data_IF_740329437654
#
_entry.id   IF_740329437654
#
_cell.length_a   1.000
_cell.length_b   1.000
_cell.length_c   1.000
_cell.angle_alpha   90.00
_cell.angle_beta   90.00
_cell.angle_gamma   90.00
#
_symmetry.space_group_name_H-M   'P 1'
#
loop_
_entity.id
_entity.type
_entity.pdbx_description
1 polymer ?
#
# COMPACT_ATOMS: atom_id res chain seq x y z
N UNK A 1 -9.19 25.31 -20.91
CA UNK A 1 -9.54 23.81 -21.19
C UNK A 1 -9.26 22.57 -20.30
N UNK A 2 -10.37 22.15 -20.08
CA UNK A 2 -10.05 21.25 -18.91
C UNK A 2 -9.19 19.76 -19.69
N UNK A 3 -8.10 19.93 -19.36
CA UNK A 3 -7.08 18.54 -19.06
C UNK A 3 -7.43 17.90 -18.41
N UNK A 4 -8.31 16.82 -19.18
CA UNK A 4 -8.46 15.18 -18.49
C UNK A 4 -7.36 15.29 -17.98
N UNK A 5 -7.12 14.83 -16.38
CA UNK A 5 -6.35 14.28 -15.37
C UNK A 5 -5.90 12.77 -16.41
N UNK A 6 -4.91 13.33 -16.77
CA UNK A 6 -3.97 11.20 -16.68
C UNK A 6 -3.74 11.42 -15.17
N UNK A 7 -4.79 10.64 -14.95
CA UNK A 7 -4.49 9.29 -14.21
C UNK A 7 -3.40 8.90 -14.17
N UNK A 8 -2.09 8.31 -14.03
CA UNK A 8 -1.09 7.71 -14.06
C UNK A 8 -1.36 5.92 -14.03
N UNK A 9 -2.42 5.67 -14.95
CA UNK A 9 -2.73 4.30 -15.24
C UNK A 9 -1.55 3.39 -15.42
N UNK A 10 -1.73 2.24 -15.05
CA UNK A 10 -0.49 1.05 -15.33
C UNK A 10 -1.04 0.96 -16.86
N UNK A 11 0.02 0.71 -17.48
CA UNK A 11 0.18 0.42 -19.03
C UNK A 11 -1.15 -0.28 -19.23
N UNK A 12 -1.74 -0.74 -20.27
CA UNK A 12 -1.84 -1.96 -20.89
C UNK A 12 -0.66 -3.13 -20.96
N UNK A 13 0.30 -2.47 -21.15
CA UNK A 13 1.43 -3.49 -20.83
C UNK A 13 1.73 -4.33 -19.38
N UNK A 14 1.60 -3.58 -18.97
CA UNK A 14 1.84 -3.57 -17.19
C UNK A 14 0.65 -4.50 -16.59
N UNK A 15 -0.31 -4.04 -16.96
CA UNK A 15 -1.65 -4.82 -16.81
C UNK A 15 -1.40 -6.19 -17.43
N UNK A 16 -1.31 -6.19 -18.63
CA UNK A 16 -0.81 -7.56 -19.50
C UNK A 16 0.26 -8.61 -18.85
N UNK A 17 1.38 -8.19 -17.86
CA UNK A 17 2.10 -8.69 -17.22
C UNK A 17 1.91 -9.23 -15.94
N UNK A 18 0.68 -8.44 -15.01
CA UNK A 18 -0.08 -8.58 -14.17
C UNK A 18 -0.85 -10.25 -14.54
N UNK A 19 -1.72 -9.94 -15.18
CA UNK A 19 -2.42 -11.20 -16.11
C UNK A 19 -1.71 -12.12 -16.29
N UNK A 20 -0.57 -12.08 -16.70
CA UNK A 20 0.44 -13.28 -17.17
C UNK A 20 1.04 -13.46 -15.78
N UNK A 21 0.86 -13.25 -14.65
CA UNK A 21 1.83 -13.50 -13.30
C UNK A 21 0.93 -14.67 -12.69
N UNK A 22 -0.68 -14.06 -12.65
CA UNK A 22 -1.78 -14.66 -12.03
C UNK A 22 -2.14 -15.87 -12.66
N UNK A 23 -1.58 -15.79 -14.10
CA UNK A 23 -1.87 -16.95 -14.93
C UNK A 23 -3.18 -17.30 -15.50
N UNK A 24 -3.79 -15.96 -15.90
CA UNK A 24 -4.70 -15.69 -16.63
C UNK A 24 -4.37 -15.09 -18.26
N UNK A 25 -4.85 -15.77 -19.03
CA UNK A 25 -4.18 -16.08 -20.60
C UNK A 25 -5.49 -15.92 -20.94
N UNK A 26 -5.76 -15.31 -22.39
CA UNK A 26 -6.81 -14.80 -23.51
C UNK A 26 -7.66 -13.34 -23.41
N UNK A 27 -8.51 -13.59 -23.46
CA UNK A 27 -9.61 -12.37 -23.72
C UNK A 27 -9.67 -11.50 -22.86
N UNK A 28 -9.52 -11.65 -21.39
CA UNK A 28 -9.50 -11.11 -20.26
C UNK A 28 -8.05 -9.77 -20.52
N UNK A 29 -6.89 -10.17 -20.87
CA UNK A 29 -6.20 -9.64 -21.36
C UNK A 29 -5.41 -8.30 -22.44
N UNK A 30 -7.29 -8.17 -22.91
CA UNK A 30 -7.44 -7.68 -24.08
C UNK A 30 -7.72 -5.95 -23.50
N UNK A 31 -7.80 -5.96 -22.04
CA UNK A 31 -8.14 -4.03 -21.99
C UNK A 31 -9.72 -4.24 -21.13
N UNK A 32 -9.32 -3.91 -19.74
CA UNK A 32 -10.62 -4.04 -19.14
C UNK A 32 -11.20 -4.95 -17.86
N UNK A 33 -10.07 -5.64 -17.66
CA UNK A 33 -10.65 -6.22 -16.94
C UNK A 33 -11.05 -5.89 -15.47
N UNK A 34 -12.13 -6.18 -15.13
CA UNK A 34 -12.36 -5.89 -13.33
C UNK A 34 -11.47 -6.79 -12.58
N UNK A 35 -11.78 -7.30 -11.30
CA UNK A 35 -10.69 -7.47 -10.06
C UNK A 35 -12.02 -9.22 -10.08
N UNK A 36 -12.91 -8.84 -10.68
CA UNK A 36 -13.63 -9.97 -10.32
C UNK A 36 -13.78 -10.94 -12.03
N UNK A 37 -13.39 -10.57 -12.67
CA UNK A 37 -13.38 -10.99 -13.98
C UNK A 37 -11.25 -11.64 -13.92
N UNK A 38 -10.88 -11.06 -13.23
CA UNK A 38 -9.21 -11.77 -12.61
C UNK A 38 -9.76 -12.60 -11.57
N UNK A 39 -10.27 -13.02 -10.93
CA UNK A 39 -10.83 -14.37 -9.40
C UNK A 39 -11.01 -15.26 -10.56
N UNK A 40 -12.54 -15.23 -11.26
CA UNK A 40 -12.58 -15.70 -12.18
C UNK A 40 -11.73 -17.14 -12.86
N UNK A 41 -10.31 -16.47 -13.27
CA UNK A 41 -9.69 -16.80 -14.71
C UNK A 41 -8.16 -17.45 -13.81
N UNK A 42 -8.62 -16.98 -12.60
CA UNK A 42 -7.59 -17.47 -11.51
C UNK A 42 -7.62 -19.11 -10.94
N UNK A 43 -6.19 -19.63 -11.57
CA UNK A 43 -6.61 -21.04 -11.11
C UNK A 43 -6.15 -21.25 -9.40
N UNK A 44 -7.19 -21.55 -8.88
CA UNK A 44 -6.72 -21.66 -7.19
C UNK A 44 -5.82 -22.90 -7.00
N UNK A 45 -4.40 -23.02 -7.01
CA UNK A 45 -3.64 -23.66 -5.94
C UNK A 45 -3.69 -23.35 -4.82
N UNK A 46 -3.74 -24.72 -3.65
CA UNK A 46 -3.03 -24.56 -2.64
C UNK A 46 -1.60 -24.45 -2.52
N UNK A 47 -0.89 -23.42 -1.56
CA UNK A 47 0.06 -23.06 -1.61
C UNK A 47 0.78 -23.16 -0.22
N UNK A 48 1.36 -24.69 0.09
CA UNK A 48 1.48 -25.31 1.42
C UNK A 48 2.30 -24.18 2.43
N UNK A 49 3.40 -23.43 1.87
CA UNK A 49 4.18 -22.27 2.23
C UNK A 49 3.05 -21.83 2.80
N UNK A 50 2.58 -21.00 2.09
CA UNK A 50 1.40 -19.73 2.49
C UNK A 50 0.67 -20.31 3.51
N UNK A 51 0.24 -21.13 3.71
CA UNK A 51 -0.63 -22.07 4.70
C UNK A 51 0.33 -22.29 6.31
N UNK A 52 1.27 -22.30 6.06
CA UNK A 52 2.58 -22.59 7.04
C UNK A 52 2.70 -21.82 7.41
N UNK A 53 2.92 -20.43 7.00
CA UNK A 53 3.10 -19.26 6.92
C UNK A 53 2.08 -18.12 8.37
N UNK A 54 0.96 -18.61 7.21
CA UNK A 54 -0.05 -18.03 7.99
C UNK A 54 -0.59 -18.82 9.49
N UNK A 55 -0.59 -20.34 9.31
CA UNK A 55 -0.78 -20.84 10.55
C UNK A 55 0.09 -20.38 12.08
N UNK A 56 1.57 -20.25 11.30
CA UNK A 56 2.29 -19.98 12.61
C UNK A 56 2.00 -18.69 12.73
N UNK A 57 2.00 -17.46 11.73
CA UNK A 57 1.29 -15.99 12.33
C UNK A 57 0.30 -15.74 13.33
N UNK A 58 -0.96 -16.75 13.17
CA UNK A 58 -2.44 -17.03 13.72
C UNK A 58 -1.67 -17.35 14.99
N UNK A 59 -1.01 -18.92 15.03
CA UNK A 59 -0.70 -19.13 16.44
C UNK A 59 -0.32 -18.60 17.07
N UNK A 60 0.88 -17.36 16.78
CA UNK A 60 2.17 -16.68 17.68
C UNK A 60 1.00 -15.40 18.18
N UNK A 61 0.19 -15.29 17.40
CA UNK A 61 -0.99 -13.82 17.91
C UNK A 61 -2.11 -14.14 18.57
N UNK A 62 -2.79 -15.50 18.34
CA UNK A 62 -4.09 -15.91 19.11
C UNK A 62 -4.12 -15.64 20.48
N UNK A 63 -5.08 -14.69 20.40
CA UNK A 63 -5.66 -14.21 21.81
C UNK A 63 -5.18 -12.70 22.19
N UNK A 64 -3.85 -12.68 21.94
CA UNK A 64 -3.28 -10.62 22.20
C UNK A 64 -3.68 -9.98 21.50
N UNK A 65 -4.56 -9.66 20.51
CA UNK A 65 -5.18 -8.81 19.34
C UNK A 65 -6.56 -8.09 19.71
N UNK A 66 -6.34 -6.76 20.34
CA UNK A 66 -7.41 -6.23 20.91
C UNK A 66 -8.79 -5.63 19.51
N UNK A 67 -9.52 -7.14 19.57
CA UNK A 67 -10.42 -7.09 17.99
C UNK A 67 -11.43 -5.81 18.44
N UNK A 68 -12.01 -4.81 19.43
CA UNK A 68 -12.39 -3.54 19.59
C UNK A 68 -11.42 -2.32 18.90
N UNK A 69 -10.35 -2.74 19.06
CA UNK A 69 -9.03 -1.60 18.72
C UNK A 69 -9.11 -1.46 17.20
N UNK A 70 -8.88 -2.88 16.85
CA UNK A 70 -8.60 -3.33 15.46
C UNK A 70 -9.91 -3.04 14.77
N UNK A 71 -11.33 -3.60 15.04
CA UNK A 71 -12.45 -2.96 14.17
C UNK A 71 -12.94 -1.41 14.15
N UNK A 72 -12.63 -0.49 15.49
CA UNK A 72 -13.08 0.46 14.88
C UNK A 72 -11.40 1.63 14.37
N UNK A 73 -10.53 1.14 14.21
CA UNK A 73 -9.07 1.87 13.56
C UNK A 73 -9.29 1.22 12.53
N UNK A 74 -9.78 0.12 11.93
CA UNK A 74 -9.93 -0.16 10.68
C UNK A 74 -11.66 0.75 9.92
N UNK A 75 -12.33 1.05 10.90
CA UNK A 75 -13.46 2.13 10.18
C UNK A 75 -13.18 3.31 10.01
N UNK A 76 -12.23 3.95 10.84
CA UNK A 76 -11.41 5.47 10.84
C UNK A 76 -10.21 5.20 9.93
N UNK A 77 -9.63 4.33 9.75
CA UNK A 77 -8.81 4.31 8.65
C UNK A 77 -9.43 4.48 7.13
N UNK A 78 -10.64 3.48 7.37
CA UNK A 78 -11.32 3.47 5.48
C UNK A 78 -12.06 4.59 5.62
N UNK A 79 -12.31 5.20 6.38
CA UNK A 79 -12.93 6.49 6.02
C UNK A 79 -11.91 7.49 5.71
N UNK A 80 -10.72 7.76 6.41
CA UNK A 80 -10.16 8.74 6.00
C UNK A 80 -9.52 8.57 4.72
N UNK A 81 -9.08 7.10 4.34
CA UNK A 81 -8.49 6.78 3.42
C UNK A 81 -9.45 7.53 2.14
N UNK A 82 -10.75 6.91 2.07
CA UNK A 82 -11.57 7.41 1.09
C UNK A 82 -11.82 8.56 1.04
N UNK A 83 -11.62 9.63 2.13
CA UNK A 83 -11.76 11.05 1.31
C UNK A 83 -10.67 12.00 0.69
N UNK A 84 -9.42 10.94 0.40
CA UNK A 84 -8.07 11.15 0.18
C UNK A 84 -9.04 11.43 -1.65
N UNK A 85 -9.59 10.85 -2.14
CA UNK A 85 -10.40 10.59 -3.53
C UNK A 85 -10.55 12.12 -4.37
N UNK A 86 -11.18 12.83 -3.20
CA UNK A 86 -11.44 13.85 -3.74
C UNK A 86 -10.16 15.03 -3.81
N UNK A 87 -8.97 14.53 -3.23
CA UNK A 87 -7.49 15.61 -2.95
C UNK A 87 -7.67 16.34 -3.99
N UNK A 88 -7.27 15.21 -5.67
CA UNK A 88 -6.58 16.28 -6.78
C UNK A 88 -8.37 17.23 -7.16
N UNK A 89 -8.91 16.50 -6.78
CA UNK A 89 -10.05 17.55 -7.76
C UNK A 89 -10.50 19.27 -7.10
N UNK A 90 -9.91 18.59 -5.75
CA UNK A 90 -9.74 20.13 -4.38
C UNK A 90 -8.54 20.97 -5.00
N UNK A 91 -7.49 19.98 -5.46
CA UNK A 91 -6.23 20.90 -5.53
C UNK A 91 -5.45 21.40 -4.20
N UNK A 92 -4.20 21.99 -4.25
CA UNK A 92 -3.57 22.79 -3.16
C UNK A 92 -4.39 24.23 -2.46
N UNK A 93 -4.58 23.79 -1.20
CA UNK A 93 -4.76 24.73 -0.76
C UNK A 93 -3.63 26.19 -0.66
N UNK A 94 -4.70 27.18 -1.10
CA UNK A 94 -3.83 28.69 -1.28
C UNK A 94 -2.71 28.83 -0.13
N UNK A 95 -1.72 29.89 -0.64
CA UNK A 95 -0.53 30.11 0.29
C UNK A 95 -0.92 30.92 1.45
N UNK A 96 -2.12 31.23 1.69
CA UNK A 96 -2.47 32.03 3.73
C UNK A 96 -3.22 31.05 3.77
N UNK A 97 -3.78 29.65 3.54
CA UNK A 97 -4.22 28.84 4.18
C UNK A 97 -3.59 27.95 4.82
N UNK A 98 -2.38 27.18 4.88
CA UNK A 98 -1.60 26.45 5.29
C UNK A 98 -1.96 24.89 4.40
N UNK A 99 -1.27 24.27 4.73
CA UNK A 99 -1.68 22.78 4.67
C UNK A 99 -3.10 22.13 5.42
N UNK A 100 -3.55 21.46 4.31
CA UNK A 100 -4.80 20.85 4.20
C UNK A 100 -4.19 19.44 5.16
N UNK A 101 -4.74 19.44 6.31
CA UNK A 101 -4.12 17.82 7.04
C UNK A 101 -5.04 16.23 6.38
N UNK A 102 -5.20 16.14 5.10
CA UNK A 102 -5.49 15.01 4.76
C UNK A 102 -5.31 13.79 4.68
N UNK A 103 -3.95 13.90 4.29
CA UNK A 103 -2.87 12.63 4.55
C UNK A 103 -2.60 12.25 5.74
N UNK A 104 -2.15 13.52 6.33
CA UNK A 104 -2.14 13.17 7.74
C UNK A 104 -3.36 12.66 8.78
N UNK A 105 -4.54 13.11 8.35
CA UNK A 105 -5.54 12.50 9.06
C UNK A 105 -5.67 11.12 8.82
N UNK A 106 -5.62 10.36 7.75
CA UNK A 106 -5.09 8.78 7.66
C UNK A 106 -3.92 8.25 8.56
N UNK A 107 -2.99 8.73 8.35
CA UNK A 107 -1.60 8.47 9.95
C UNK A 107 -2.25 8.76 10.99
N UNK A 108 -3.38 9.40 11.88
CA UNK A 108 -3.62 9.34 12.83
C UNK A 108 -4.59 8.46 13.30
N UNK A 109 -5.38 8.16 12.26
CA UNK A 109 -6.63 7.11 12.08
C UNK A 109 -5.91 5.97 12.47
N UNK A 110 -4.84 5.44 11.54
CA UNK A 110 -3.59 4.22 11.85
C UNK A 110 -3.33 3.79 12.86
N UNK A 111 -2.50 5.37 13.80
CA UNK A 111 -1.64 5.15 14.46
C UNK A 111 -1.84 4.32 16.10
N UNK A 112 -3.40 4.44 16.22
CA UNK A 112 -3.70 3.11 17.86
C UNK A 112 -3.25 1.72 17.12
N UNK A 113 -3.77 1.94 16.15
CA UNK A 113 -3.84 0.41 15.49
C UNK A 113 -2.43 -0.12 15.51
N UNK A 114 -1.58 0.59 14.96
CA UNK A 114 -0.15 0.70 14.82
C UNK A 114 0.72 0.47 15.76
N UNK A 115 0.42 1.31 16.89
CA UNK A 115 0.71 1.10 18.32
C UNK A 115 0.58 -0.07 18.81
N UNK A 116 -0.82 -0.79 19.34
CA UNK A 116 -1.39 -2.18 19.94
C UNK A 116 -0.17 -3.04 18.93
N UNK A 117 -0.35 -3.17 17.40
CA UNK A 117 0.25 -4.18 16.39
C UNK A 117 1.68 -4.27 17.72
N UNK A 118 2.51 -3.24 17.47
CA UNK A 118 3.81 -3.15 18.06
C UNK A 118 3.80 -3.66 19.53
N UNK A 119 2.94 -3.17 20.46
CA UNK A 119 2.74 -3.64 21.63
C UNK A 119 2.58 -5.29 22.46
N UNK A 120 1.66 -5.59 21.16
CA UNK A 120 1.40 -7.23 20.84
C UNK A 120 2.31 -7.97 20.63
N UNK A 121 3.60 -7.71 19.60
CA UNK A 121 4.72 -8.36 19.06
C UNK A 121 3.93 -8.92 17.36
N UNK A 122 3.50 -8.21 17.14
CA UNK A 122 2.19 -8.31 15.56
C UNK A 122 3.61 -8.55 14.42
N UNK A 123 4.16 -7.18 14.69
CA UNK A 123 5.54 -6.89 13.79
C UNK A 123 6.39 -7.99 13.51
N UNK A 124 6.70 -8.30 15.04
CA UNK A 124 7.93 -9.40 15.58
C UNK A 124 7.67 -10.54 15.01
N UNK A 125 6.20 -11.39 14.70
CA UNK A 125 6.04 -12.42 14.32
C UNK A 125 5.57 -12.39 12.78
N UNK A 126 5.53 -11.61 12.05
CA UNK A 126 5.44 -11.34 10.75
C UNK A 126 6.38 -11.46 9.96
N UNK A 127 7.72 -10.58 10.84
CA UNK A 127 8.95 -10.35 9.86
C UNK A 127 9.83 -11.59 10.42
N UNK A 128 9.41 -12.16 11.35
CA UNK A 128 10.10 -13.75 11.66
C UNK A 128 9.75 -14.54 10.78
N UNK A 129 7.56 -14.79 10.35
CA UNK A 129 7.27 -15.67 9.95
C UNK A 129 7.23 -15.54 8.12
N UNK A 130 6.88 -14.19 8.12
CA UNK A 130 6.72 -14.28 6.26
C UNK A 130 8.18 -14.07 5.46
N UNK A 131 8.18 -14.77 4.27
CA UNK A 131 9.55 -14.97 3.60
C UNK A 131 10.10 -13.64 3.31
N UNK A 132 11.26 -13.93 2.46
CA UNK A 132 11.42 -12.91 1.77
C UNK A 132 10.55 -12.61 0.28
N UNK A 133 10.06 -11.32 0.24
CA UNK A 133 9.47 -10.60 -1.09
C UNK A 133 10.36 -11.42 -2.53
N UNK A 134 10.75 -12.60 -2.78
CA UNK A 134 11.36 -12.93 -4.09
C UNK A 134 9.79 -12.85 -4.96
N UNK A 135 10.18 -12.81 -6.64
CA UNK A 135 9.15 -12.63 -7.21
C UNK A 135 8.03 -13.66 -6.96
N UNK A 136 8.55 -14.69 -7.26
CA UNK A 136 7.71 -15.59 -7.29
C UNK A 136 6.37 -15.75 -5.63
N UNK A 137 7.21 -15.43 -4.98
CA UNK A 137 6.55 -15.29 -3.55
C UNK A 137 5.43 -14.23 -3.64
N UNK A 138 5.48 -12.95 -4.13
CA UNK A 138 4.81 -11.70 -4.60
C UNK A 138 4.16 -12.38 -5.61
N UNK A 139 4.09 -13.26 -6.27
CA UNK A 139 3.12 -13.77 -7.52
C UNK A 139 2.29 -14.45 -6.99
N UNK A 140 2.56 -15.11 -6.01
CA UNK A 140 2.09 -16.31 -5.25
C UNK A 140 0.84 -15.53 -4.33
N UNK A 141 1.63 -14.61 -3.31
CA UNK A 141 0.80 -14.21 -2.62
C UNK A 141 -0.08 -13.15 -2.86
N UNK A 142 0.23 -12.37 -4.26
CA UNK A 142 -1.22 -11.46 -4.82
C UNK A 142 -1.71 -12.31 -5.60
N UNK A 143 -2.11 -13.96 -6.25
CA UNK A 143 -2.53 -14.88 -6.77
C UNK A 143 -4.15 -14.99 -5.63
N UNK A 144 -3.38 -15.14 -4.38
CA UNK A 144 -3.97 -16.19 -3.24
C UNK A 144 -4.60 -14.67 -2.69
N UNK A 145 -4.52 -13.70 -2.86
CA UNK A 145 -5.26 -12.29 -2.24
C UNK A 145 -6.51 -12.35 -3.11
N UNK A 146 -6.30 -12.24 -4.48
CA UNK A 146 -7.52 -12.09 -5.55
C UNK A 146 -8.41 -13.06 -5.47
N UNK A 147 -8.24 -14.18 -5.28
CA UNK A 147 -8.94 -15.72 -5.42
C UNK A 147 -9.57 -15.59 -3.66
N UNK A 148 -9.29 -14.88 -3.00
CA UNK A 148 -10.51 -15.03 -1.53
C UNK A 148 -11.34 -14.09 -1.40
N UNK A 149 -12.75 -14.91 -1.27
CA UNK A 149 -13.92 -14.21 -1.29
C UNK A 149 -14.30 -13.41 -0.40
N UNK A 150 -13.22 -12.94 0.45
CA UNK A 150 -14.03 -11.76 1.76
C UNK A 150 -12.65 -10.58 1.23
N UNK A 151 -11.75 -10.47 0.79
CA UNK A 151 -10.59 -9.39 0.38
C UNK A 151 -11.01 -8.43 -0.35
N UNK A 152 -12.29 -8.25 -1.65
CA UNK A 152 -12.19 -7.26 -2.45
C UNK A 152 -13.10 -6.48 -1.29
N UNK A 153 -14.30 -6.79 -0.34
CA UNK A 153 -14.62 -5.89 0.47
C UNK A 153 -13.83 -5.24 0.94
N UNK A 154 -12.65 -5.37 1.69
CA UNK A 154 -11.85 -4.83 2.54
C UNK A 154 -11.59 -3.47 1.87
N UNK A 155 -11.01 -3.52 0.43
CA UNK A 155 -10.66 -2.67 -1.00
C UNK A 155 -11.77 -1.29 -0.77
N UNK A 156 -12.84 -2.35 -1.28
CA UNK A 156 -14.10 -1.55 -1.88
C UNK A 156 -14.30 -0.07 -0.41
N UNK A 157 -14.14 -0.57 0.51
CA UNK A 157 -14.31 0.50 1.70
C UNK A 157 -13.62 1.89 2.18
N UNK A 158 -12.23 2.01 1.15
CA UNK A 158 -11.39 2.37 0.75
C UNK A 158 -11.51 3.71 -0.19
N UNK A 159 -12.75 3.82 -1.02
CA UNK A 159 -13.58 3.84 -1.78
C UNK A 159 -12.50 4.09 -3.36
N UNK A 160 -12.19 2.68 -3.65
CA UNK A 160 -11.44 2.29 -4.49
C UNK A 160 -12.87 1.26 -5.80
N UNK A 161 -12.40 2.07 -7.38
CA UNK A 161 -12.91 1.30 -7.87
C UNK A 161 -12.51 -0.12 -8.76
N UNK A 162 -13.20 -1.19 -9.21
CA UNK A 162 -12.71 -2.39 -9.59
C UNK A 162 -11.36 -2.42 -9.91
N UNK A 163 -11.34 -0.98 -11.12
CA UNK A 163 -10.12 -0.76 -12.26
C UNK A 163 -9.05 -0.44 -11.50
N UNK A 164 -9.07 0.04 -10.25
CA UNK A 164 -8.12 0.68 -9.43
C UNK A 164 -7.45 -0.42 -8.83
N UNK A 165 -8.38 -0.90 -8.47
CA UNK A 165 -8.07 -2.62 -7.73
C UNK A 165 -7.21 -2.94 -8.05
N UNK A 166 -7.46 -3.63 -9.93
CA UNK A 166 -6.66 -4.59 -10.25
C UNK A 166 -4.85 -3.34 -10.40
N UNK A 167 -5.02 -2.03 -11.14
CA UNK A 167 -4.31 -1.08 -10.92
C UNK A 167 -3.14 -1.13 -9.77
N UNK A 168 -3.65 -1.11 -8.58
CA UNK A 168 -2.86 -1.57 -7.52
C UNK A 168 -2.16 -2.54 -7.31
N UNK A 169 -2.86 -3.51 -7.64
CA UNK A 169 -2.34 -4.99 -7.90
C UNK A 169 -1.01 -5.35 -8.57
N UNK A 170 -1.81 -4.74 -9.88
CA UNK A 170 -0.78 -4.78 -11.21
C UNK A 170 0.79 -3.86 -10.59
N UNK A 171 0.31 -2.72 -10.00
CA UNK A 171 1.63 -1.81 -9.06
C UNK A 171 2.66 -2.83 -8.06
N UNK A 172 2.05 -3.64 -7.47
CA UNK A 172 2.79 -4.63 -6.57
C UNK A 172 3.64 -5.75 -7.66
N UNK A 173 3.04 -6.22 -8.30
CA UNK A 173 3.67 -7.09 -9.25
C UNK A 173 4.61 -7.03 -10.63
N UNK A 174 4.67 -6.02 -10.91
CA UNK A 174 5.35 -4.96 -11.81
C UNK A 174 6.55 -4.68 -10.93
N UNK A 175 6.55 -4.88 -9.89
CA UNK A 175 7.72 -4.01 -8.48
C UNK A 175 8.41 -5.33 -8.17
N UNK A 176 8.05 -6.67 -8.22
CA UNK A 176 7.93 -7.38 -7.82
C UNK A 176 9.38 -7.89 -7.33
N UNK A 177 10.55 -7.54 -8.64
CA UNK A 177 12.17 -7.80 -8.88
C UNK A 177 12.93 -6.86 -8.29
N UNK A 178 12.30 -5.44 -7.72
CA UNK A 178 12.47 -4.46 -7.31
C UNK A 178 12.42 -4.96 -5.37
N UNK A 179 11.45 -5.36 -5.46
CA UNK A 179 10.60 -5.50 -3.94
C UNK A 179 11.86 -6.57 -3.02
N UNK A 180 12.27 -8.17 -3.47
CA UNK A 180 13.46 -8.68 -2.91
C UNK A 180 14.55 -8.37 -2.93
N UNK A 181 14.75 -7.78 -4.15
CA UNK A 181 16.24 -7.34 -4.38
C UNK A 181 16.94 -6.51 -3.59
N UNK A 182 16.47 -4.74 -2.98
CA UNK A 182 16.56 -3.53 -2.75
C UNK A 182 15.81 -3.04 -1.85
N UNK A 183 14.37 -3.52 -1.71
CA UNK A 183 13.28 -2.98 -0.80
C UNK A 183 12.75 -3.51 0.67
N UNK A 184 12.46 -5.26 0.22
CA UNK A 184 12.67 -5.66 1.53
C UNK A 184 13.69 -6.60 2.37
N UNK A 185 14.56 -6.48 2.96
CA UNK A 185 15.89 -7.27 3.53
C UNK A 185 15.01 -7.53 4.91
N UNK A 186 15.23 -8.70 5.02
CA UNK A 186 14.79 -9.11 6.52
C UNK A 186 15.69 -8.44 7.58
N UNK A 187 15.22 -8.24 8.48
CA UNK A 187 16.24 -7.29 9.36
C UNK A 187 16.94 -8.45 10.71
N UNK A 188 16.37 -9.79 10.92
CA UNK A 188 17.33 -10.82 11.33
C UNK A 188 18.38 -11.16 10.40
N UNK A 189 18.70 -11.22 9.19
CA UNK A 189 19.69 -11.46 8.36
C UNK A 189 20.73 -10.13 8.09
N UNK A 190 20.49 -8.85 8.59
CA UNK A 190 21.49 -8.24 8.63
C UNK A 190 23.05 -8.66 9.98
N UNK A 191 23.91 -8.13 9.32
CA UNK A 191 24.57 -8.81 9.87
C UNK A 191 25.58 -8.05 11.54
N UNK A 192 24.83 -8.20 12.17
CA UNK A 192 24.74 -7.66 13.83
C UNK A 192 26.12 -7.05 13.87
N UNK A 193 27.37 -7.88 13.90
CA UNK A 193 28.66 -6.97 13.64
C UNK A 193 28.99 -6.28 12.91
N UNK A 194 28.49 -6.03 11.79
CA UNK A 194 28.92 -4.61 11.22
C UNK A 194 27.85 -3.70 11.31
N UNK A 195 27.13 -3.39 12.50
CA UNK A 195 26.31 -2.65 12.82
C UNK A 195 26.89 -1.83 14.46
N UNK A 196 26.80 -0.45 14.75
CA UNK A 196 27.32 -0.19 15.96
C UNK A 196 26.08 -0.74 16.98
N UNK A 197 27.41 -0.86 18.04
CA UNK A 197 27.08 -1.48 19.58
C UNK A 197 25.80 -0.85 20.06
N UNK A 198 24.46 -1.35 19.82
CA UNK A 198 23.52 -0.69 20.19
C UNK A 198 22.25 -0.35 19.61
N UNK A 199 22.76 0.33 18.12
CA UNK A 199 21.49 0.01 17.41
C UNK A 199 20.04 -0.56 16.97
N UNK A 200 19.24 -0.51 17.90
CA UNK A 200 18.30 -1.15 17.52
C UNK A 200 17.51 -1.23 15.77
N UNK A 201 17.38 -2.20 15.02
CA UNK A 201 16.82 -2.14 14.15
C UNK A 201 15.14 -2.40 14.77
N UNK A 202 14.07 -2.08 13.90
CA UNK A 202 13.30 -2.40 14.68
C UNK A 202 12.66 -3.63 13.09
N UNK A 203 12.06 -4.41 13.74
CA UNK A 203 11.30 -5.35 12.87
C UNK A 203 10.86 -4.61 11.45
N UNK A 204 11.16 -5.47 9.60
CA UNK A 204 10.93 -4.44 9.15
C UNK A 204 9.35 -4.43 8.61
N UNK A 205 8.56 -5.69 9.16
CA UNK A 205 7.38 -4.94 8.86
C UNK A 205 7.01 -3.55 9.80
N UNK A 206 7.35 -3.55 11.07
CA UNK A 206 7.00 -2.44 12.08
C UNK A 206 7.94 -1.24 11.34
N UNK A 207 8.68 -1.45 10.40
CA UNK A 207 9.37 -0.29 9.74
C UNK A 207 8.71 0.06 8.24
N UNK A 208 8.03 -1.01 7.67
CA UNK A 208 6.95 -0.80 6.31
C UNK A 208 5.71 0.00 6.87
N UNK A 209 5.48 -0.46 7.82
CA UNK A 209 4.33 0.41 8.46
C UNK A 209 4.58 1.27 9.17
N UNK A 210 5.48 1.79 10.26
CA UNK A 210 5.48 3.10 10.38
C UNK A 210 5.83 3.82 9.14
N UNK A 211 7.05 3.73 8.40
CA UNK A 211 7.38 4.55 7.30
C UNK A 211 5.97 5.16 6.55
N UNK A 212 4.90 4.23 6.27
CA UNK A 212 3.84 4.90 5.80
C UNK A 212 2.99 6.03 7.18
N UNK A 213 3.17 5.97 7.94
CA UNK A 213 2.04 7.32 8.93
C UNK A 213 3.45 8.30 8.69
N UNK A 214 4.62 8.12 8.64
CA UNK A 214 5.41 8.98 8.26
C UNK A 214 5.11 10.03 7.07
N UNK A 215 5.50 8.67 6.09
CA UNK A 215 4.96 9.83 4.99
C UNK A 215 3.89 10.55 4.73
N UNK A 216 3.42 9.93 5.23
CA UNK A 216 1.18 10.61 5.12
C UNK A 216 1.38 11.32 5.71
N UNK A 217 2.17 11.51 7.17
CA UNK A 217 1.94 12.76 7.96
C UNK A 217 2.69 13.93 7.64
N UNK A 218 4.02 13.81 6.38
CA UNK A 218 4.55 14.91 6.13
C UNK A 218 4.31 15.40 4.68
N UNK A 219 3.23 14.33 4.17
CA UNK A 219 2.65 14.34 2.34
C UNK A 219 2.22 15.83 2.40
N UNK A 220 1.29 16.46 3.22
CA UNK A 220 0.29 17.02 3.46
C UNK A 220 1.41 18.68 3.33
N UNK A 221 2.29 18.82 4.14
CA UNK A 221 3.18 19.74 4.20
C UNK A 221 4.32 20.29 3.04
N UNK A 222 4.37 18.78 2.50
CA UNK A 222 5.78 19.10 1.84
C UNK A 222 4.70 19.52 0.20
N UNK A 223 3.68 18.98 0.05
CA UNK A 223 2.53 19.05 -1.26
C UNK A 223 1.99 20.78 -0.83
N UNK A 224 2.08 21.40 -0.15
CA UNK A 224 1.36 22.38 0.49
C UNK A 224 2.74 23.55 0.09
N UNK A 225 4.00 23.24 0.71
CA UNK A 225 5.16 24.27 0.09
C UNK A 225 5.88 24.29 -0.88
N UNK A 226 5.67 23.16 -1.32
CA UNK A 226 5.86 23.31 -2.78
C UNK A 226 5.01 23.22 -4.22
N UNK A 227 3.95 23.44 -3.77
CA UNK A 227 2.83 23.58 -4.39
C UNK A 227 2.96 24.79 -5.61
N UNK A 228 4.09 25.92 -5.54
CA UNK A 228 4.72 26.92 -6.81
C UNK A 228 4.89 25.79 -7.91
N UNK A 229 5.67 24.50 -8.08
CA UNK A 229 6.04 23.93 -8.83
C UNK A 229 5.54 22.46 -9.22
N UNK A 230 4.63 22.15 -8.17
CA UNK A 230 3.83 21.08 -8.64
C UNK A 230 2.35 21.06 -9.72
N UNK A 231 2.71 20.21 -10.67
CA UNK A 231 1.32 20.02 -11.45
C UNK A 231 0.52 19.15 -10.84
N UNK A 232 -0.85 19.67 -11.37
CA UNK A 232 -1.85 18.49 -11.24
C UNK A 232 -1.66 17.33 -11.55
N UNK A 233 -0.73 17.11 -12.38
CA UNK A 233 -0.43 15.38 -12.28
C UNK A 233 0.78 14.94 -11.11
N UNK A 234 1.62 15.54 -10.56
CA UNK A 234 2.17 15.09 -9.37
C UNK A 234 1.06 15.62 -8.43
N UNK A 235 0.53 15.78 -8.35
CA UNK A 235 -0.68 15.88 -7.18
C UNK A 235 -1.42 14.67 -6.98
N UNK A 236 -2.03 14.27 -8.46
CA UNK A 236 -2.37 12.94 -8.89
C UNK A 236 -1.60 11.90 -8.09
N UNK A 237 -0.71 11.63 -8.35
CA UNK A 237 0.63 10.58 -8.34
C UNK A 237 0.60 10.45 -6.94
N UNK A 238 0.75 11.80 -6.22
CA UNK A 238 1.10 12.00 -4.57
C UNK A 238 0.04 10.93 -4.11
N UNK A 239 -1.68 11.61 -4.30
CA UNK A 239 -2.69 10.95 -3.87
C UNK A 239 -3.00 9.77 -4.20
N UNK A 240 -2.68 9.29 -4.98
CA UNK A 240 -2.73 7.53 -5.59
C UNK A 240 -1.73 6.88 -4.88
N UNK A 241 -0.63 7.17 -4.78
CA UNK A 241 0.87 6.63 -3.56
C UNK A 241 -0.10 6.64 -2.15
N UNK A 242 -0.17 7.48 -1.89
CA UNK A 242 -1.02 7.72 -0.26
C UNK A 242 -1.90 6.79 -0.21
N UNK A 243 -2.92 6.45 -1.12
CA UNK A 243 -4.16 5.71 -1.08
C UNK A 243 -3.80 4.59 -1.03
N UNK A 244 -3.08 3.87 -2.26
CA UNK A 244 -1.98 2.75 -1.98
C UNK A 244 -1.49 2.42 -1.03
N UNK A 245 -0.04 3.59 0.18
CA UNK A 245 0.10 3.37 1.29
C UNK A 245 -1.00 3.10 2.14
N UNK A 246 -2.11 3.24 2.33
CA UNK A 246 -3.37 3.63 2.97
C UNK A 246 -3.76 1.89 3.11
N UNK A 247 -4.28 1.91 1.64
CA UNK A 247 -4.62 0.25 1.40
C UNK A 247 -4.04 -0.71 1.42
N UNK A 248 -2.31 -0.21 1.71
CA UNK A 248 -1.20 -1.83 2.36
C UNK A 248 -1.58 -1.73 3.29
N UNK A 249 -1.59 -0.63 4.47
CA UNK A 249 -1.79 -0.74 5.53
C UNK A 249 -3.43 -1.21 6.23
N UNK A 250 -4.38 -0.94 5.60
CA UNK A 250 -5.90 -1.23 5.78
C UNK A 250 -5.61 -2.66 5.89
N UNK A 251 -5.36 -3.89 4.54
CA UNK A 251 -4.73 -5.07 4.18
C UNK A 251 -4.31 -5.41 5.57
N UNK A 252 -3.39 -5.29 6.26
CA UNK A 252 -2.30 -5.74 7.28
C UNK A 252 -3.41 -5.53 8.80
N UNK A 253 -3.97 -4.28 8.42
CA UNK A 253 -5.21 -4.24 9.82
C UNK A 253 -6.43 -5.49 9.51
N UNK A 254 -6.95 -5.71 8.59
CA UNK A 254 -7.53 -6.50 7.92
C UNK A 254 -7.18 -8.22 8.21
N UNK A 255 -5.97 -8.47 8.02
CA UNK A 255 -5.04 -9.22 8.52
C UNK A 255 -4.77 -9.76 10.04
N UNK A 256 -5.08 -8.40 10.84
CA UNK A 256 -4.96 -8.81 12.17
C UNK A 256 -6.24 -9.09 12.92
N UNK A 257 -7.36 -8.30 12.44
CA UNK A 257 -8.65 -8.61 12.21
C UNK A 257 -9.34 -10.10 12.74
N UNK A 258 -8.95 -10.49 11.34
CA UNK A 258 -9.23 -12.21 11.10
C UNK A 258 -8.20 -12.94 11.79
N UNK A 259 -7.10 -12.89 12.84
CA UNK A 259 -6.45 -12.98 13.55
C UNK A 259 -7.20 -13.28 15.04
N UNK A 260 -7.85 -11.76 15.27
CA UNK A 260 -8.36 -11.28 16.97
C UNK A 260 -9.91 -12.13 16.32
N UNK A 261 -10.68 -12.86 15.79
CA UNK A 261 -11.88 -12.96 15.31
C UNK A 261 -11.73 -14.65 15.29
N UNK A 262 -11.90 -15.41 16.70
CA UNK A 262 -12.02 -16.74 16.65
C UNK A 262 -13.15 -17.57 15.63
N UNK A 263 -14.13 -16.13 15.63
CA UNK A 263 -15.29 -17.03 14.38
C UNK A 263 -15.16 -17.11 13.02
N UNK A 264 -13.90 -16.25 12.82
CA UNK A 264 -13.47 -15.81 11.25
C UNK A 264 -12.86 -17.24 10.60
N UNK A 265 -13.32 -17.59 9.67
CA UNK A 265 -12.68 -18.85 9.01
C UNK A 265 -12.23 -18.38 7.49
N UNK A 266 -11.42 -17.13 7.43
CA UNK A 266 -10.21 -17.49 6.48
C UNK A 266 -9.07 -18.27 6.99
N UNK A 267 -8.77 -18.89 5.78
CA UNK A 267 -7.86 -20.08 5.86
C UNK A 267 -6.10 -19.28 6.04
N UNK A 268 -5.56 -20.57 6.39
CA UNK A 268 -4.20 -19.49 6.74
C UNK A 268 -3.17 -19.14 5.38
N UNK A 269 -3.18 -20.06 4.18
CA UNK A 269 -3.01 -19.28 2.87
C UNK A 269 -3.52 -17.81 2.78
N UNK A 270 -5.02 -17.50 2.72
CA UNK A 270 -5.38 -16.10 2.64
C UNK A 270 -4.65 -15.54 3.45
N UNK A 271 -5.16 -15.38 4.51
CA UNK A 271 -4.14 -14.77 5.87
C UNK A 271 -2.81 -14.41 5.30
N UNK A 272 -1.76 -15.14 5.43
CA UNK A 272 -0.47 -14.92 4.44
C UNK A 272 -0.77 -14.16 3.20
N UNK A 273 -1.70 -14.85 2.05
CA UNK A 273 -1.63 -13.81 0.76
C UNK A 273 -1.94 -12.80 1.44
N UNK A 274 -3.13 -12.48 2.18
CA UNK A 274 -3.17 -10.71 2.75
C UNK A 274 -2.29 -9.86 2.77
N UNK A 275 -1.78 -10.91 4.10
CA UNK A 275 -0.63 -9.76 4.81
C UNK A 275 0.86 -9.44 3.98
N UNK A 276 1.22 -10.07 3.05
CA UNK A 276 2.14 -10.38 2.03
C UNK A 276 1.83 -9.14 1.63
N UNK A 277 0.43 -9.30 0.57
CA UNK A 277 -0.18 -8.33 -0.52
C UNK A 277 0.23 -6.97 0.32
N UNK A 278 -0.74 -6.63 1.58
CA UNK A 278 -0.40 -5.35 2.21
C UNK A 278 0.86 -4.94 2.30
N UNK A 279 1.82 -5.78 2.96
CA UNK A 279 2.79 -5.07 3.24
C UNK A 279 3.89 -4.82 1.83
N UNK A 280 3.88 -6.14 0.87
CA UNK A 280 4.10 -5.33 -0.60
C UNK A 280 3.56 -3.94 -1.01
N UNK A 281 2.63 -3.99 -0.87
CA UNK A 281 1.65 -2.78 -1.42
C UNK A 281 2.42 -1.42 -0.67
N UNK A 282 2.68 -1.19 0.73
CA UNK A 282 3.21 -0.35 1.24
C UNK A 282 4.82 -0.02 1.07
N UNK A 283 5.45 -1.16 0.53
CA UNK A 283 6.66 -1.22 0.54
C UNK A 283 6.93 -0.22 -0.97
N UNK A 284 5.78 -0.88 -1.88
CA UNK A 284 6.34 -0.48 -3.18
C UNK A 284 5.54 1.15 -3.14
N UNK A 285 4.24 1.47 -2.70
CA UNK A 285 4.22 2.98 -2.68
C UNK A 285 4.77 3.66 -2.05
N UNK A 286 5.34 3.23 -0.89
CA UNK A 286 6.48 3.99 0.11
C UNK A 286 7.78 4.26 -1.49
N UNK A 287 8.05 3.48 -2.05
CA UNK A 287 9.25 4.04 -2.68
C UNK A 287 9.01 4.44 -4.17
N UNK A 288 7.80 4.55 -4.56
CA UNK A 288 7.04 5.52 -6.08
C UNK A 288 7.19 6.64 -5.31
N UNK A 289 6.62 7.28 -4.28
CA UNK A 289 6.35 8.78 -3.84
C UNK A 289 7.49 9.56 -3.72
N UNK A 290 8.45 9.35 -3.57
CA UNK A 290 9.49 10.17 -3.52
C UNK A 290 10.11 10.63 -5.10
N UNK A 291 9.64 9.47 -6.08
CA UNK A 291 9.84 9.94 -7.14
C UNK A 291 8.99 10.67 -8.06
N UNK A 292 7.64 10.20 -7.50
CA UNK A 292 6.65 10.98 -8.19
C UNK A 292 6.22 12.39 -7.27
N UNK A 293 6.23 12.44 -6.32
CA UNK A 293 5.65 13.61 -6.21
C UNK A 293 7.19 14.40 -5.23
N UNK A 294 8.45 13.87 -4.61
CA UNK A 294 9.27 14.64 -3.76
C UNK A 294 10.35 15.12 -4.71
N UNK A 295 11.27 14.13 -5.72
CA UNK A 295 11.88 14.39 -6.64
C UNK A 295 11.79 15.12 -8.22
N UNK A 296 11.06 16.52 -8.30
CA UNK A 296 10.61 17.56 -8.71
C UNK A 296 11.57 17.62 -10.11
N UNK A 297 11.71 16.83 -10.99
CA UNK A 297 12.89 17.30 -11.95
C UNK A 297 12.09 18.89 -12.59
N UNK A 298 12.70 19.28 -13.53
CA UNK A 298 12.67 20.76 -14.29
C UNK A 298 11.82 20.04 -15.67
N UNK A 299 11.81 18.87 -16.15
CA UNK A 299 10.82 18.28 -16.94
C UNK A 299 9.60 18.18 -16.20
N UNK A 300 9.47 17.91 -14.95
CA UNK A 300 7.90 17.24 -14.28
C UNK A 300 7.17 18.64 -13.54
N UNK A 301 8.06 19.65 -13.61
CA UNK A 301 7.60 21.25 -12.37
C UNK A 301 6.61 21.89 -13.55
N UNK A 302 5.71 22.30 -13.01
CA UNK A 302 5.03 23.29 -13.47
C UNK A 302 5.65 24.48 -14.60
N UNK A 303 5.27 24.65 -15.87
CA UNK A 303 5.62 25.96 -16.14
C UNK A 303 5.76 27.19 -15.51
N UNK A 304 6.88 27.94 -15.87
CA UNK A 304 7.30 29.15 -15.04
C UNK A 304 6.35 30.18 -15.46
N UNK A 305 5.24 30.68 -14.81
CA UNK A 305 4.36 31.92 -15.39
C UNK A 305 4.75 33.01 -15.02
N UNK A 306 5.74 33.22 -16.20
CA UNK A 306 6.60 34.67 -16.61
C UNK A 306 5.63 36.05 -16.50
N UNK A 307 4.66 36.20 -15.93
CA UNK A 307 3.72 37.46 -16.37
C UNK A 307 4.50 38.22 -15.07
N UNK A 308 5.61 38.16 -14.45
CA UNK A 308 6.61 39.07 -13.88
C UNK A 308 6.70 40.50 -15.03
N UNK A 309 5.77 41.66 -14.67
CA UNK A 309 5.98 42.42 -15.85
C UNK A 309 7.01 43.40 -15.05
N UNK A 310 8.27 43.49 -15.47
CA UNK A 310 9.40 43.79 -15.04
C UNK A 310 9.42 45.16 -14.95
N UNK A 311 9.09 45.71 -13.82
CA UNK A 311 8.99 47.45 -14.68
C UNK A 311 10.60 48.14 -15.51
N UNK A 312 10.14 49.09 -15.97
CA UNK A 312 11.72 49.12 -16.91
C UNK A 312 12.07 50.39 -15.79
#
# INVERSE_FOLDING_TARGET
MVHGHRERSISDEQRREFLKALGVGGAVAAGGATLDDVRDAVETGETAELASVGEAIRSDLAGSLDRGLLADGHAELATAAADLTAVPERGLPGADAGPREEFAAVASAARPVYDHLGEVGFFQSTTERLPDFDPGYVEDSVRRFVVSEGLAGSLSDLDFAEDELVDLLATVVNHRERLGGRHWVSTDRLPREQMEVGEYIPPMTKAAAGGVLLWLEDLDDHLWRNGVILTDEILADATWDGRAMAAGFDLMVDGARRIADPDDDTADDELAGLLSSGFALQAVAQNLLPQDAYWVSEEMRAERDNDLEIPN
#
